data_IF_618209773798
#
_entry.id   IF_618209773798
#
_cell.length_a   1.000
_cell.length_b   1.000
_cell.length_c   1.000
_cell.angle_alpha   90.00
_cell.angle_beta   90.00
_cell.angle_gamma   90.00
#
_symmetry.space_group_name_H-M   'P 1'
#
loop_
_entity.id
_entity.type
_entity.pdbx_description
1 polymer ?
#
# COMPACT_ATOMS: atom_id res chain seq x y z
N UNK A 1 0.23 -14.88 -13.16
CA UNK A 1 -1.06 -15.01 -13.20
C UNK A 1 -1.91 -13.97 -14.50
N UNK A 2 -3.38 -14.72 -14.71
CA UNK A 2 -4.32 -14.37 -16.33
C UNK A 2 -4.08 -12.97 -16.06
N UNK A 3 -4.68 -12.10 -15.21
CA UNK A 3 -5.32 -11.05 -15.27
C UNK A 3 -4.81 -10.13 -13.43
N UNK A 4 -5.18 -8.82 -13.72
CA UNK A 4 -4.85 -7.99 -12.71
C UNK A 4 -6.18 -7.90 -11.96
N UNK A 5 -6.16 -7.99 -10.62
CA UNK A 5 -7.53 -7.75 -10.03
C UNK A 5 -8.11 -6.43 -9.71
N UNK A 6 -9.45 -6.56 -9.25
CA UNK A 6 -10.11 -5.11 -8.64
C UNK A 6 -9.59 -4.64 -7.50
N UNK A 7 -9.22 -5.73 -6.54
CA UNK A 7 -8.59 -6.08 -4.78
C UNK A 7 -7.66 -6.76 -4.98
N UNK A 8 -6.52 -6.23 -4.51
CA UNK A 8 -5.44 -7.23 -4.06
C UNK A 8 -5.10 -6.87 -2.41
N UNK A 9 -4.94 -8.41 -2.11
CA UNK A 9 -5.04 -8.26 -0.37
C UNK A 9 -3.49 -8.94 -0.65
N UNK A 10 -2.82 -8.23 0.34
CA UNK A 10 -1.19 -8.96 0.33
C UNK A 10 -1.13 -8.48 2.56
N UNK A 11 0.21 -9.20 2.24
CA UNK A 11 1.02 -9.30 3.67
C UNK A 11 2.07 -8.90 3.33
N UNK A 12 3.08 -8.35 4.06
CA UNK A 12 4.40 -8.27 4.51
C UNK A 12 5.10 -9.50 4.74
N UNK A 13 4.53 -10.25 5.66
CA UNK A 13 4.81 -11.94 5.50
C UNK A 13 4.97 -11.80 7.06
N UNK A 14 4.60 -11.22 8.05
CA UNK A 14 4.93 -11.37 9.78
C UNK A 14 6.55 -10.78 10.33
N UNK A 15 6.93 -10.81 11.28
CA UNK A 15 8.33 -9.96 11.59
C UNK A 15 9.37 -11.07 11.04
N UNK A 16 10.41 -10.65 10.76
CA UNK A 16 10.90 -9.05 10.83
C UNK A 16 10.62 -7.98 9.24
N UNK A 17 9.77 -8.70 9.03
CA UNK A 17 9.37 -7.49 7.27
C UNK A 17 8.61 -7.02 7.91
N UNK A 18 7.87 -6.62 8.78
CA UNK A 18 6.97 -6.00 9.06
C UNK A 18 7.17 -4.71 10.66
N UNK A 19 7.91 -5.20 10.81
CA UNK A 19 8.11 -4.47 11.71
C UNK A 19 8.29 -2.79 11.89
N UNK A 20 8.66 -2.64 10.52
CA UNK A 20 8.25 -0.65 10.62
C UNK A 20 7.49 -0.71 9.34
N UNK A 21 6.95 0.99 9.30
CA UNK A 21 6.22 0.60 7.89
C UNK A 21 7.16 0.82 6.60
N UNK A 22 8.39 1.97 6.85
CA UNK A 22 9.15 0.88 5.26
C UNK A 22 9.81 0.03 5.15
N UNK A 23 9.60 -1.41 6.10
CA UNK A 23 10.42 -2.79 5.45
C UNK A 23 8.86 -2.83 4.94
N UNK A 24 7.74 -2.53 5.01
CA UNK A 24 6.22 -3.42 4.87
C UNK A 24 6.25 -2.79 3.73
N UNK A 25 6.48 -1.54 3.18
CA UNK A 25 6.22 -1.27 1.86
C UNK A 25 6.48 -1.81 0.81
N UNK A 26 7.36 -2.72 1.10
CA UNK A 26 8.21 -3.53 -0.11
C UNK A 26 6.87 -4.49 -0.90
N UNK A 27 5.72 -5.01 0.16
CA UNK A 27 4.98 -5.79 -0.62
C UNK A 27 3.99 -4.91 -1.50
N UNK A 28 3.70 -3.23 -1.45
CA UNK A 28 3.14 -2.55 -2.19
C UNK A 28 3.79 -2.65 -3.97
N UNK A 29 5.25 -2.85 -4.32
CA UNK A 29 5.21 -2.82 -5.42
C UNK A 29 4.88 -4.59 -6.17
N UNK A 30 4.65 -5.40 -5.16
CA UNK A 30 3.79 -6.66 -5.77
C UNK A 30 2.41 -6.18 -6.25
N UNK A 31 1.97 -6.13 -5.08
CA UNK A 31 0.47 -5.36 -5.26
C UNK A 31 0.08 -4.48 -6.52
N UNK A 32 0.78 -3.32 -6.89
CA UNK A 32 0.49 -2.60 -7.33
C UNK A 32 0.66 -3.70 -8.90
N UNK A 33 1.45 -4.34 -9.13
CA UNK A 33 1.62 -4.95 -10.37
C UNK A 33 0.26 -6.06 -10.65
N UNK A 34 -0.46 -6.49 -9.51
CA UNK A 34 -1.10 -7.57 -9.25
C UNK A 34 -2.68 -6.70 -9.74
N UNK A 35 -2.47 -5.13 -9.26
CA UNK A 35 -3.69 -4.35 -9.29
C UNK A 35 -3.90 -3.87 -10.33
N UNK A 36 -5.43 -3.90 -10.72
CA UNK A 36 -5.49 -2.97 -11.96
C UNK A 36 -5.57 -1.16 -11.45
N UNK A 37 -5.69 -0.94 -12.22
CA UNK A 37 -5.47 0.97 -12.35
C UNK A 37 -6.97 1.22 -11.21
N UNK A 38 -6.95 2.19 -10.52
CA UNK A 38 -7.84 2.37 -9.97
C UNK A 38 -8.65 1.53 -8.87
N UNK A 39 -7.78 0.44 -8.72
CA UNK A 39 -8.05 -0.79 -7.90
C UNK A 39 -7.83 -0.63 -6.26
N UNK A 40 -7.90 -1.46 -5.90
CA UNK A 40 -8.26 -1.65 -4.09
C UNK A 40 -6.86 -2.13 -3.45
N UNK A 41 -6.01 -2.06 -2.99
CA UNK A 41 -4.81 -3.07 -1.99
C UNK A 41 -4.92 -2.91 -0.98
N UNK A 42 -5.74 -4.00 -0.33
CA UNK A 42 -5.76 -3.79 1.13
C UNK A 42 -4.01 -4.63 1.88
N UNK A 43 -3.40 -3.90 2.39
CA UNK A 43 -2.16 -4.57 3.05
C UNK A 43 -2.51 -4.89 4.49
N UNK A 44 -1.92 -5.62 5.16
CA UNK A 44 -1.04 -6.14 6.47
C UNK A 44 -0.17 -5.76 6.74
N UNK A 45 0.35 -4.84 7.94
CA UNK A 45 1.23 -4.76 8.39
C UNK A 45 1.34 -3.98 9.61
N UNK A 46 1.96 -5.09 10.68
CA UNK A 46 1.43 -4.47 11.97
C UNK A 46 2.52 -2.77 11.95
N UNK A 47 3.69 -2.76 12.14
CA UNK A 47 4.71 -1.80 12.01
C UNK A 47 4.67 -1.64 13.66
N UNK A 48 5.47 -1.99 14.31
CA UNK A 48 5.35 -2.16 15.77
C UNK A 48 6.28 -0.64 16.03
N UNK A 49 7.16 -0.84 15.24
CA UNK A 49 8.21 0.41 15.15
C UNK A 49 8.44 1.36 13.59
N UNK A 50 7.00 2.05 13.73
CA UNK A 50 6.52 3.05 12.83
C UNK A 50 7.05 4.06 12.60
N UNK A 51 8.20 4.85 13.07
CA UNK A 51 9.18 5.92 13.35
C UNK A 51 10.22 5.24 12.34
N UNK A 52 10.99 4.17 12.72
CA UNK A 52 11.99 4.06 12.10
C UNK A 52 11.55 3.68 10.27
N UNK A 53 12.83 3.92 9.48
CA UNK A 53 13.51 4.94 9.83
C UNK A 53 13.19 6.07 9.81
N UNK A 54 12.97 7.30 10.25
CA UNK A 54 12.67 8.58 10.77
C UNK A 54 12.50 9.13 9.38
N UNK A 55 12.94 9.20 8.49
CA UNK A 55 13.33 9.97 7.19
C UNK A 55 12.22 8.99 6.26
N UNK A 56 12.31 8.60 6.68
CA UNK A 56 10.52 7.71 5.60
C UNK A 56 9.22 8.39 5.79
N UNK A 57 8.82 8.29 7.07
CA UNK A 57 7.53 9.12 7.26
C UNK A 57 8.11 11.05 7.55
N UNK A 58 9.07 11.13 7.41
CA UNK A 58 9.49 12.41 7.27
C UNK A 58 9.12 12.76 6.13
N UNK A 59 9.13 12.33 4.97
CA UNK A 59 8.94 12.57 3.23
C UNK A 59 7.65 12.54 2.82
N UNK A 60 6.85 12.19 3.72
CA UNK A 60 5.27 13.15 3.39
C UNK A 60 4.81 14.04 3.53
N UNK A 61 5.24 15.29 3.56
CA UNK A 61 5.42 16.39 4.14
C UNK A 61 4.62 17.12 2.71
N UNK A 62 5.07 16.25 1.12
CA UNK A 62 4.82 17.05 0.32
C UNK A 62 3.13 16.74 0.10
N UNK A 63 2.52 18.09 -0.75
CA UNK A 63 1.16 18.09 -1.23
C UNK A 63 1.18 17.20 -2.44
N UNK A 64 1.56 17.27 -3.43
CA UNK A 64 1.85 16.42 -4.74
C UNK A 64 2.85 15.76 -5.20
N UNK A 65 2.80 15.21 -6.11
CA UNK A 65 3.82 14.38 -6.57
C UNK A 65 4.72 15.15 -7.48
N UNK A 66 4.84 16.40 -7.78
CA UNK A 66 6.05 17.04 -8.63
C UNK A 66 7.07 17.65 -7.30
N UNK A 67 6.27 17.97 -6.59
CA UNK A 67 7.25 18.87 -5.23
C UNK A 67 7.62 17.37 -4.57
N UNK A 68 7.13 16.79 -4.28
CA UNK A 68 7.73 15.38 -3.87
C UNK A 68 9.04 15.15 -4.60
N UNK A 69 9.16 14.52 -5.93
CA UNK A 69 9.67 14.45 -6.70
C UNK A 69 11.00 15.46 -6.82
N UNK A 70 10.45 16.71 -6.78
CA UNK A 70 11.91 17.65 -6.94
C UNK A 70 12.61 17.27 -5.74
N UNK A 71 11.94 17.39 -4.27
CA UNK A 71 12.59 17.19 -2.88
C UNK A 71 13.73 15.87 -3.29
N UNK A 72 12.73 14.94 -3.74
CA UNK A 72 13.69 13.83 -3.89
C UNK A 72 15.03 14.02 -4.62
N UNK A 73 14.62 14.63 -5.88
CA UNK A 73 16.25 14.34 -6.74
C UNK A 73 17.09 15.35 -6.41
N UNK A 74 16.64 16.72 -5.17
CA UNK A 74 17.30 17.53 -4.54
C UNK A 74 17.74 16.75 -3.40
N UNK A 75 17.67 16.02 -2.79
CA UNK A 75 18.17 15.22 -1.37
C UNK A 75 17.75 13.54 -1.63
N UNK A 76 18.00 13.17 -2.26
CA UNK A 76 17.96 11.24 -2.54
C UNK A 76 18.46 10.65 -1.02
N UNK A 77 17.32 9.68 -0.89
CA UNK A 77 17.49 8.92 0.05
C UNK A 77 16.62 7.47 0.11
N UNK A 78 17.41 6.51 0.46
CA UNK A 78 16.67 4.98 -0.04
C UNK A 78 15.70 5.23 0.42
N UNK A 79 15.03 5.44 1.80
CA UNK A 79 13.73 6.07 2.33
C UNK A 79 12.92 6.93 1.81
N UNK A 80 13.68 7.92 1.53
CA UNK A 80 12.51 8.85 0.98
C UNK A 80 12.33 8.69 -0.56
N UNK A 81 13.21 7.45 -1.63
CA UNK A 81 13.00 6.79 -2.59
C UNK A 81 11.65 6.01 -2.56
N UNK A 82 11.51 5.08 -1.53
CA UNK A 82 10.32 4.04 -1.10
C UNK A 82 8.85 5.18 -0.74
N UNK A 83 9.12 6.24 -0.04
CA UNK A 83 8.25 6.93 0.41
C UNK A 83 7.01 7.82 -0.93
N UNK A 84 8.21 7.80 -1.97
CA UNK A 84 7.73 8.34 -3.34
C UNK A 84 7.51 7.39 -3.65
N UNK A 85 7.46 6.17 -4.11
CA UNK A 85 6.77 5.05 -4.51
C UNK A 85 5.51 4.79 -3.81
N UNK A 86 5.38 4.82 -2.31
CA UNK A 86 4.03 5.09 -2.19
C UNK A 86 3.12 6.08 -2.16
N UNK A 87 3.45 6.86 -2.57
CA UNK A 87 3.25 8.71 -2.59
C UNK A 87 2.19 8.33 -3.70
N UNK A 88 2.84 7.36 -5.17
CA UNK A 88 2.49 7.45 -6.24
C UNK A 88 1.65 6.67 -6.34
N UNK A 89 1.43 5.48 -5.49
CA UNK A 89 0.48 4.17 -5.66
C UNK A 89 -0.80 4.96 -5.31
N UNK A 90 -0.69 5.82 -4.22
CA UNK A 90 -2.15 6.04 -3.42
C UNK A 90 -2.54 7.17 -4.36
N UNK A 91 -1.45 7.66 -4.88
CA UNK A 91 -2.30 8.95 -6.18
C UNK A 91 -3.24 8.13 -7.49
N UNK A 92 -3.26 6.56 -7.40
CA UNK A 92 -3.35 5.69 -8.30
C UNK A 92 -4.80 5.22 -8.31
N UNK A 93 -4.20 4.53 -6.78
CA UNK A 93 -5.10 3.35 -6.67
C UNK A 93 -5.45 3.32 -4.81
N UNK A 94 -6.73 2.56 -4.26
CA UNK A 94 -7.25 2.95 -2.99
C UNK A 94 -6.34 2.01 -1.96
N UNK A 95 -5.42 2.69 -1.39
CA UNK A 95 -4.63 1.85 -0.28
C UNK A 95 -4.98 1.91 1.49
N UNK A 96 -6.02 0.38 1.83
CA UNK A 96 -6.29 0.28 2.97
C UNK A 96 -5.05 -0.23 3.58
N UNK A 97 -5.23 0.04 4.95
CA UNK A 97 -3.74 -1.01 5.85
C UNK A 97 -4.10 -1.09 6.87
N UNK A 98 -4.28 -2.85 7.12
CA UNK A 98 -4.82 -3.33 8.55
C UNK A 98 -3.56 -3.03 9.19
N UNK A 99 -3.11 -2.61 10.44
CA UNK A 99 -2.08 -2.07 11.46
C UNK A 99 -2.67 -2.07 12.67
N UNK A 100 -1.75 -1.46 13.84
CA UNK A 100 -2.26 -1.25 15.38
C UNK A 100 -2.61 -0.16 15.36
N UNK A 101 -3.93 0.01 15.59
CA UNK A 101 -4.69 1.07 16.01
C UNK A 101 -3.57 2.69 16.38
N UNK A 102 -2.46 2.53 17.27
CA UNK A 102 -1.68 3.76 18.04
C UNK A 102 -0.51 4.06 16.45
N UNK A 103 -0.90 3.74 15.19
CA UNK A 103 -0.18 3.87 13.89
C UNK A 103 -1.48 4.83 13.26
N UNK A 104 -2.37 4.79 13.21
CA UNK A 104 -3.17 5.37 12.71
C UNK A 104 -3.11 6.77 12.24
N UNK A 105 -2.74 7.73 12.72
CA UNK A 105 -2.40 9.00 12.87
C UNK A 105 -1.01 9.08 12.28
N UNK A 106 -0.24 8.59 12.03
CA UNK A 106 0.99 9.00 11.02
C UNK A 106 1.11 7.90 9.19
N UNK A 107 -0.36 7.04 9.19
CA UNK A 107 -0.49 5.87 8.35
C UNK A 107 -1.58 7.02 7.77
N UNK A 108 -2.14 8.26 8.37
CA UNK A 108 -3.18 8.85 7.56
C UNK A 108 -2.52 10.17 6.82
N UNK A 109 -1.20 10.36 7.39
CA UNK A 109 -0.28 11.34 6.82
C UNK A 109 0.54 10.92 5.38
N UNK A 110 0.25 9.34 5.14
CA UNK A 110 1.38 8.82 3.96
C UNK A 110 -0.17 8.99 3.04
N UNK A 111 -1.35 9.26 3.45
CA UNK A 111 -2.60 9.01 2.10
C UNK A 111 -3.41 8.04 2.30
N UNK A 112 -2.65 6.93 3.45
CA UNK A 112 -3.24 5.34 3.30
C UNK A 112 -4.87 5.85 4.02
N UNK A 113 -5.33 4.80 4.22
CA UNK A 113 -6.51 4.59 5.03
C UNK A 113 -6.25 3.49 6.13
N UNK A 114 -6.23 3.76 6.82
CA UNK A 114 -5.79 2.92 8.60
C UNK A 114 -6.99 1.87 8.96
N UNK A 115 -6.72 0.96 9.57
CA UNK A 115 -7.82 -0.06 9.79
C UNK A 115 -7.68 -1.04 10.85
N UNK A 116 -8.19 -1.32 12.10
CA UNK A 116 -7.46 -2.27 12.90
C UNK A 116 -8.34 -3.44 12.66
N UNK A 117 -8.91 -4.00 11.61
CA UNK A 117 -8.62 -5.77 11.29
C UNK A 117 -9.44 -5.52 9.63
N UNK A 118 -8.70 -6.92 9.76
CA UNK A 118 -9.23 -7.53 8.13
C UNK A 118 -10.60 -7.80 7.88
N UNK A 119 -12.00 -7.30 8.39
CA UNK A 119 -12.88 -6.96 8.51
C UNK A 119 -13.03 -5.76 8.14
N UNK A 120 -12.86 -4.61 8.59
CA UNK A 120 -13.19 -3.32 8.29
C UNK A 120 -12.52 -2.85 6.87
N UNK A 121 -11.54 -3.72 7.13
CA UNK A 121 -10.60 -3.12 5.43
C UNK A 121 -11.65 -4.00 3.91
N UNK A 122 -11.92 -5.08 4.74
CA UNK A 122 -13.08 -5.36 3.80
C UNK A 122 -14.54 -4.63 3.54
N UNK A 123 -14.88 -4.82 4.54
CA UNK A 123 -16.53 -3.85 4.57
C UNK A 123 -16.32 -2.20 3.57
N UNK A 124 -15.00 -1.68 4.11
CA UNK A 124 -14.56 -0.50 3.20
C UNK A 124 -14.15 -0.85 1.67
N UNK A 125 -13.45 -2.07 1.31
CA UNK A 125 -13.05 -2.32 0.03
C UNK A 125 -14.50 -2.48 -0.51
N UNK A 126 -15.22 -3.40 -0.28
CA UNK A 126 -16.92 -3.43 -0.75
C UNK A 126 -17.18 -2.21 -0.65
N UNK A 127 -17.80 -1.35 0.04
CA UNK A 127 -18.32 0.18 0.31
C UNK A 127 -17.42 0.56 -1.28
N UNK A 128 -16.25 0.49 -1.19
CA UNK A 128 -15.73 1.71 -2.55
C UNK A 128 -15.70 0.91 -3.85
N UNK A 129 -16.10 -0.94 -4.02
CA UNK A 129 -15.99 -1.17 -4.94
C UNK A 129 -17.55 -0.83 -5.56
N UNK A 130 -18.75 -0.79 -4.43
CA UNK A 130 -20.11 -0.18 -4.79
C UNK A 130 -20.00 1.09 -5.64
N UNK A 131 -19.08 2.48 -4.86
CA UNK A 131 -18.76 3.91 -5.17
C UNK A 131 -18.56 3.30 -6.75
N UNK A 132 -17.87 2.27 -7.33
CA UNK A 132 -17.17 1.86 -8.78
C UNK A 132 -18.35 1.55 -9.68
N UNK A 133 -19.46 0.86 -8.98
CA UNK A 133 -20.49 0.15 -9.53
C UNK A 133 -20.30 -1.36 -9.92
N UNK A 134 -18.86 -1.69 -9.11
CA UNK A 134 -18.56 -3.33 -9.25
C UNK A 134 -18.85 -3.93 -7.89
N UNK A 135 -19.78 -3.71 -8.03
CA UNK A 135 -21.01 -4.48 -6.31
C UNK A 135 -21.14 -5.89 -7.04
N UNK A 136 -21.19 -6.44 -7.52
CA UNK A 136 -21.78 -8.07 -8.48
C UNK A 136 -20.36 -8.60 -8.65
N UNK A 137 -19.73 -7.78 -9.46
CA UNK A 137 -18.78 -8.91 -10.69
C UNK A 137 -17.02 -7.73 -10.04
N UNK A 138 -16.13 -8.34 -9.75
CA UNK A 138 -14.92 -7.58 -9.32
C UNK A 138 -13.71 -9.07 -9.29
N UNK A 139 -12.81 -9.21 -9.42
CA UNK A 139 -11.52 -10.13 -8.89
C UNK A 139 -10.78 -9.52 -7.90
N UNK A 140 -10.31 -11.00 -7.16
CA UNK A 140 -9.50 -10.54 -5.91
C UNK A 140 -8.19 -11.34 -6.10
N UNK A 141 -7.09 -10.63 -6.25
CA UNK A 141 -5.88 -11.58 -5.60
C UNK A 141 -5.11 -11.42 -4.21
N UNK A 142 -5.21 -12.98 -3.80
CA UNK A 142 -4.37 -12.86 -2.20
C UNK A 142 -2.86 -13.63 -2.28
N UNK A 143 -2.28 -12.75 -1.51
CA UNK A 143 -0.88 -13.07 -1.53
C UNK A 143 -0.05 -12.84 -0.03
N UNK A 144 -0.20 -13.93 0.30
CA UNK A 144 0.01 -13.79 2.10
C UNK A 144 1.07 -13.23 2.68
N UNK A 145 2.41 -13.71 1.46
CA UNK A 145 3.84 -13.66 1.37
C UNK A 145 3.96 -12.50 0.24
N UNK A 146 3.68 -11.04 -0.28
CA UNK A 146 4.21 -10.51 -1.20
C UNK A 146 5.96 -9.94 -1.15
N UNK A 147 6.09 -9.75 -0.50
CA UNK A 147 7.66 -9.37 -0.38
C UNK A 147 8.51 -10.63 -0.68
N UNK A 148 7.77 -11.88 -1.18
CA UNK A 148 8.46 -12.90 -1.54
C UNK A 148 8.26 -13.61 -2.66
N UNK A 149 7.26 -12.70 -3.80
CA UNK A 149 6.52 -13.12 -4.95
C UNK A 149 6.52 -11.99 -5.71
N UNK A 150 7.13 -12.43 -6.96
CA UNK A 150 6.79 -11.58 -8.23
C UNK A 150 5.60 -12.05 -9.06
N UNK A 151 4.42 -11.06 -9.47
CA UNK A 151 3.50 -11.54 -9.91
C UNK A 151 3.50 -11.17 -11.38
N UNK A 152 3.74 -12.16 -12.75
CA UNK A 152 4.27 -11.96 -13.84
C UNK A 152 2.61 -11.99 -14.55
N UNK A 153 1.86 -10.95 -15.26
CA UNK A 153 1.10 -11.18 -16.21
C UNK A 153 1.16 -12.28 -17.74
N UNK A 154 0.97 -13.05 -17.51
CA UNK A 154 1.02 -13.83 -19.23
C UNK A 154 0.24 -12.87 -20.38
N UNK A 155 1.52 -13.09 -21.17
CA UNK A 155 0.87 -12.48 -22.03
C UNK A 155 -0.34 -13.61 -23.17
N UNK A 156 -1.13 -13.41 -23.95
CA UNK A 156 -2.10 -13.80 -24.73
C UNK A 156 -1.36 -14.42 -25.69
#
# INVERSE_FOLDING_TARGET
MKQQADVTIVSAGGYPKDTNLYQGTKCYTTAEIATKKGGIIITMIEAEDIMEPAAYLGSFKYKNLVDMEKGLRDCFTIPFFVAFNLFCLIHKDTVILVTLPRNFDDIRRTGQIPVATVQEAWDLAQQKLKEQGKDKYYTINIMPHATKVMPILQEK
#
